data_IF_595595617560
#
_entry.id   IF_595595617560
#
_cell.length_a   1.000
_cell.length_b   1.000
_cell.length_c   1.000
_cell.angle_alpha   90.00
_cell.angle_beta   90.00
_cell.angle_gamma   90.00
#
_symmetry.space_group_name_H-M   'P 1'
#
loop_
_entity.id
_entity.type
_entity.pdbx_description
1 polymer ?
#
# COMPACT_ATOMS: atom_id res chain seq x y z
N UNK A 1 34.73 35.27 12.63
CA UNK A 1 33.27 35.05 11.80
C UNK A 1 32.95 33.75 12.28
N UNK A 2 33.64 33.01 11.67
CA UNK A 2 33.08 31.63 11.92
C UNK A 2 32.82 30.29 12.67
N UNK A 3 33.55 30.83 14.13
CA UNK A 3 32.86 30.32 15.37
C UNK A 3 31.54 30.32 15.52
N UNK A 4 31.32 31.79 15.40
CA UNK A 4 29.67 31.94 15.75
C UNK A 4 28.85 30.56 14.66
N UNK A 5 29.58 30.84 13.09
CA UNK A 5 28.27 29.67 12.60
C UNK A 5 28.45 28.58 13.13
N UNK A 6 29.81 27.36 13.53
CA UNK A 6 29.69 26.91 13.89
C UNK A 6 28.89 26.29 15.17
N UNK A 7 28.81 27.55 16.38
CA UNK A 7 28.40 26.93 17.28
C UNK A 7 27.06 27.52 17.30
N UNK A 8 26.18 28.03 16.05
CA UNK A 8 24.70 27.98 15.78
C UNK A 8 24.44 27.30 15.15
N UNK A 9 25.31 26.57 14.17
CA UNK A 9 25.20 25.12 13.46
C UNK A 9 24.74 24.20 14.21
N UNK A 10 25.68 23.97 15.05
CA UNK A 10 25.95 23.25 16.32
C UNK A 10 24.45 22.86 17.43
N UNK A 11 24.47 23.89 17.56
CA UNK A 11 23.37 24.21 18.71
C UNK A 11 21.86 23.87 17.72
N UNK A 12 21.30 24.28 16.10
CA UNK A 12 20.62 23.76 15.61
C UNK A 12 20.55 22.31 15.78
N UNK A 13 21.84 21.41 15.33
CA UNK A 13 21.60 20.12 15.40
C UNK A 13 20.88 19.44 16.60
N UNK A 14 21.58 20.01 17.62
CA UNK A 14 21.53 19.23 18.93
C UNK A 14 19.43 19.60 18.93
N UNK A 15 19.11 20.82 18.61
CA UNK A 15 17.95 21.00 18.94
C UNK A 15 17.30 20.18 18.25
N UNK A 16 17.25 19.79 16.68
CA UNK A 16 16.82 19.08 16.28
C UNK A 16 16.81 17.52 16.19
N UNK A 17 17.47 16.68 17.06
CA UNK A 17 18.08 15.75 18.00
C UNK A 17 16.85 15.51 18.78
N UNK A 18 16.59 17.01 19.28
CA UNK A 18 16.43 16.69 20.82
C UNK A 18 14.26 17.00 19.99
N UNK A 19 13.99 17.58 19.57
CA UNK A 19 13.11 17.58 18.52
C UNK A 19 12.67 16.08 18.39
N UNK A 20 13.44 15.57 17.03
CA UNK A 20 13.14 14.35 17.11
C UNK A 20 13.02 13.17 17.76
N UNK A 21 13.58 13.15 18.81
CA UNK A 21 13.38 12.33 20.17
C UNK A 21 12.60 12.44 20.88
N UNK A 22 11.80 13.85 20.87
CA UNK A 22 10.41 13.87 21.90
C UNK A 22 9.17 13.44 21.13
N UNK A 23 9.97 13.86 19.96
CA UNK A 23 8.57 13.24 19.05
C UNK A 23 8.28 12.01 18.71
N UNK A 24 9.13 11.07 18.69
CA UNK A 24 9.51 9.99 18.85
C UNK A 24 9.04 8.93 19.73
N UNK A 25 9.68 9.48 21.25
CA UNK A 25 8.86 8.91 22.44
C UNK A 25 7.95 9.20 22.95
N UNK A 26 7.14 10.01 22.15
CA UNK A 26 5.86 10.60 22.05
C UNK A 26 5.07 10.23 21.33
N UNK A 27 5.28 9.40 20.01
CA UNK A 27 4.76 8.15 19.44
C UNK A 27 4.92 6.63 19.74
N UNK A 28 6.21 6.34 20.34
CA UNK A 28 6.59 4.99 20.43
C UNK A 28 6.83 5.08 22.08
N UNK A 29 5.24 4.64 22.69
CA UNK A 29 5.80 4.21 23.99
C UNK A 29 6.57 2.91 24.03
N UNK A 30 7.43 3.20 25.13
CA UNK A 30 8.07 1.96 25.23
C UNK A 30 7.05 0.35 26.03
N UNK A 31 7.35 -0.53 25.47
CA UNK A 31 6.59 -1.30 26.55
C UNK A 31 6.75 -2.04 27.87
N UNK A 32 5.87 -2.03 28.47
CA UNK A 32 6.57 -2.47 30.16
C UNK A 32 7.05 -3.97 30.29
N UNK A 33 7.87 -4.43 29.28
CA UNK A 33 8.62 -6.10 29.14
C UNK A 33 9.36 -6.22 30.58
N UNK A 34 8.82 -7.29 31.31
CA UNK A 34 9.58 -8.03 32.59
C UNK A 34 10.47 -9.11 31.97
N UNK A 35 11.51 -9.19 32.77
CA UNK A 35 11.98 -10.79 32.40
C UNK A 35 11.69 -11.89 32.55
N UNK A 36 11.08 -12.76 31.52
CA UNK A 36 10.30 -13.97 31.54
C UNK A 36 8.62 -13.84 30.43
N UNK A 37 8.65 -12.65 30.44
CA UNK A 37 7.27 -12.31 29.14
C UNK A 37 7.93 -12.74 27.80
N UNK A 38 7.02 -13.80 27.66
CA UNK A 38 6.85 -14.02 26.06
C UNK A 38 6.20 -13.39 25.22
N UNK A 39 7.56 -12.85 24.14
CA UNK A 39 7.50 -11.66 22.86
C UNK A 39 7.30 -12.46 22.25
N UNK A 40 6.00 -11.82 21.02
CA UNK A 40 5.71 -12.33 19.57
C UNK A 40 6.52 -11.65 18.67
N UNK A 41 8.15 -12.51 18.46
CA UNK A 41 8.37 -12.00 17.22
C UNK A 41 7.73 -12.10 15.95
N UNK A 42 7.38 -10.88 15.04
CA UNK A 42 7.05 -11.49 13.70
C UNK A 42 7.63 -12.19 12.93
N UNK A 43 7.47 -13.29 12.36
CA UNK A 43 8.57 -14.12 10.95
C UNK A 43 8.01 -13.78 9.63
N UNK A 44 7.50 -12.41 9.63
CA UNK A 44 6.65 -11.94 8.33
C UNK A 44 8.56 -11.93 7.63
N UNK A 45 8.45 -12.47 6.43
CA UNK A 45 9.54 -12.09 5.36
C UNK A 45 9.22 -10.81 4.70
N UNK A 46 10.35 -9.37 4.89
CA UNK A 46 10.31 -8.53 5.34
C UNK A 46 10.75 -8.44 3.60
N UNK A 47 10.04 -8.61 2.22
CA UNK A 47 10.45 -8.52 0.72
C UNK A 47 10.49 -7.61 0.37
N UNK A 48 9.52 -6.24 1.16
CA UNK A 48 9.55 -4.44 1.17
C UNK A 48 10.51 -4.10 1.20
N UNK A 49 11.83 -4.79 1.23
CA UNK A 49 13.08 -3.91 1.62
C UNK A 49 14.08 -3.66 -0.36
N UNK A 50 12.82 -2.64 -0.58
CA UNK A 50 13.08 -2.08 -2.07
C UNK A 50 14.23 -1.12 -1.53
N UNK A 51 15.18 -1.69 -1.48
CA UNK A 51 16.55 -0.86 -1.57
C UNK A 51 16.26 0.53 -2.25
N UNK A 52 17.21 1.57 -2.30
CA UNK A 52 16.79 3.13 -2.97
C UNK A 52 16.98 2.51 -4.28
N UNK A 53 16.22 2.76 -5.37
CA UNK A 53 16.11 2.92 -6.39
C UNK A 53 16.92 3.31 -7.34
N UNK A 54 17.88 2.77 -7.57
CA UNK A 54 19.48 3.58 -8.43
C UNK A 54 18.54 4.27 -9.58
N UNK A 55 18.65 5.31 -9.66
CA UNK A 55 18.46 6.13 -11.01
C UNK A 55 19.14 5.35 -12.24
N UNK A 56 18.00 5.73 -13.44
CA UNK A 56 17.74 4.77 -14.27
C UNK A 56 19.53 5.51 -15.42
N UNK A 57 20.06 5.12 -15.56
CA UNK A 57 21.28 5.98 -16.50
C UNK A 57 20.28 6.33 -17.95
N UNK A 58 20.07 7.65 -18.35
CA UNK A 58 19.38 8.03 -19.73
C UNK A 58 20.68 7.24 -20.32
N UNK A 59 20.61 6.46 -21.15
CA UNK A 59 20.56 5.88 -22.35
C UNK A 59 19.87 6.22 -23.43
N UNK A 60 20.11 6.90 -24.61
CA UNK A 60 19.27 7.54 -25.50
C UNK A 60 18.43 5.99 -25.87
N UNK A 61 16.54 6.62 -26.12
CA UNK A 61 15.97 5.00 -26.16
C UNK A 61 16.76 4.60 -27.68
N UNK A 62 17.02 3.41 -28.10
CA UNK A 62 17.30 2.15 -28.59
C UNK A 62 16.07 2.08 -28.92
N UNK A 63 15.57 2.70 -30.45
CA UNK A 63 14.87 2.30 -31.06
C UNK A 63 14.15 0.83 -30.90
N UNK A 64 13.17 0.72 -29.98
CA UNK A 64 12.82 -0.66 -29.88
C UNK A 64 12.22 -0.96 -31.40
N UNK A 65 12.32 -1.85 -32.31
CA UNK A 65 11.99 -2.04 -33.30
C UNK A 65 10.12 -3.13 -32.91
N UNK A 66 9.25 -2.03 -33.05
CA UNK A 66 7.75 -2.23 -32.64
C UNK A 66 7.57 -3.95 -32.56
N UNK A 67 7.07 -4.40 -31.70
CA UNK A 67 6.73 -5.49 -31.79
C UNK A 67 5.48 -5.66 -32.47
N UNK A 68 4.88 -6.65 -33.21
CA UNK A 68 3.69 -6.64 -33.90
C UNK A 68 2.92 -6.39 -33.08
N UNK A 69 1.74 -5.64 -33.66
CA UNK A 69 0.71 -5.12 -32.45
C UNK A 69 -0.33 -6.39 -31.92
N UNK A 70 -0.18 -6.37 -30.49
CA UNK A 70 -0.82 -7.86 -29.68
C UNK A 70 -2.33 -7.87 -30.43
N UNK A 71 -2.19 -8.82 -30.80
CA UNK A 71 -3.67 -9.79 -31.06
C UNK A 71 -4.12 -9.27 -29.52
N UNK A 72 -5.47 -9.02 -29.94
CA UNK A 72 -6.65 -8.22 -28.82
C UNK A 72 -7.01 -9.67 -28.26
N UNK A 73 -6.66 -10.20 -26.81
CA UNK A 73 -7.05 -11.07 -26.03
C UNK A 73 -7.93 -10.66 -25.47
N UNK A 74 -8.83 -11.11 -25.77
CA UNK A 74 -10.12 -10.95 -24.95
C UNK A 74 -9.42 -11.13 -23.61
N UNK A 75 -9.80 -10.73 -22.94
CA UNK A 75 -9.16 -10.90 -21.47
C UNK A 75 -10.57 -11.46 -20.74
N UNK A 76 -10.43 -12.85 -20.50
CA UNK A 76 -12.22 -13.44 -19.70
C UNK A 76 -11.55 -12.20 -18.49
N UNK A 77 -12.85 -11.55 -18.39
CA UNK A 77 -13.24 -10.67 -17.44
C UNK A 77 -13.72 -11.99 -16.64
N UNK A 78 -12.90 -12.23 -15.65
CA UNK A 78 -13.23 -13.30 -15.16
C UNK A 78 -13.50 -12.89 -13.69
N UNK A 79 -14.58 -12.58 -12.88
CA UNK A 79 -14.46 -11.89 -12.23
C UNK A 79 -13.81 -12.08 -10.78
N UNK A 80 -12.80 -11.86 -10.09
CA UNK A 80 -11.77 -12.17 -8.82
C UNK A 80 -12.75 -12.51 -7.96
N UNK A 81 -12.44 -13.09 -6.36
CA UNK A 81 -12.87 -13.04 -5.82
C UNK A 81 -13.75 -12.49 -4.92
N UNK A 82 -14.54 -12.54 -4.44
CA UNK A 82 -16.03 -11.42 -4.19
C UNK A 82 -14.86 -11.02 -2.73
N UNK A 83 -15.19 -9.39 -2.24
CA UNK A 83 -14.43 -8.87 -1.63
C UNK A 83 -15.38 -8.35 -0.25
N UNK A 84 -16.44 -7.57 -1.23
CA UNK A 84 -16.81 -7.10 0.11
C UNK A 84 -18.75 -7.17 -0.53
N UNK A 85 -19.96 -7.46 0.12
CA UNK A 85 -21.33 -6.74 0.28
C UNK A 85 -21.72 -5.82 0.14
N UNK A 86 -22.02 -5.25 -0.42
CA UNK A 86 -22.56 -3.89 -0.42
C UNK A 86 -23.96 -3.58 0.10
N UNK A 87 -24.92 -4.19 -0.64
CA UNK A 87 -25.83 -3.94 -0.42
C UNK A 87 -27.13 -5.26 -0.95
N UNK A 88 -27.94 -5.71 -0.17
CA UNK A 88 -29.37 -6.81 -0.98
C UNK A 88 -30.49 -5.98 -1.47
N UNK A 89 -31.18 -6.79 -2.31
CA UNK A 89 -32.23 -6.63 -2.49
C UNK A 89 -33.45 -7.55 -3.37
N UNK A 90 -34.83 -7.67 -3.05
CA UNK A 90 -35.27 -8.81 -3.30
C UNK A 90 -35.91 -8.40 -4.75
N UNK A 91 -36.28 -9.50 -5.53
CA UNK A 91 -36.25 -8.95 -6.82
C UNK A 91 -37.37 -10.24 -7.05
N UNK A 92 -38.43 -10.12 -7.94
CA UNK A 92 -39.60 -10.49 -8.73
C UNK A 92 -38.91 -10.95 -10.29
N UNK A 93 -38.38 -12.46 -10.22
CA UNK A 93 -37.95 -12.75 -11.82
C UNK A 93 -38.36 -13.91 -12.36
N UNK A 94 -39.07 -13.81 -13.60
CA UNK A 94 -40.14 -15.12 -13.70
C UNK A 94 -40.87 -15.83 -13.05
N UNK A 95 -41.64 -14.52 -11.89
CA UNK A 95 -42.52 -15.03 -11.08
C UNK A 95 -41.84 -15.82 -9.68
N UNK A 96 -40.78 -15.85 -10.06
CA UNK A 96 -40.24 -16.34 -8.70
C UNK A 96 -39.56 -15.31 -7.80
N UNK A 97 -39.40 -15.28 -6.40
CA UNK A 97 -38.38 -14.17 -5.80
C UNK A 97 -37.29 -14.92 -5.73
N UNK A 98 -36.05 -13.66 -6.12
CA UNK A 98 -34.48 -13.74 -6.12
C UNK A 98 -34.14 -12.99 -5.53
N UNK A 99 -32.94 -13.36 -5.02
CA UNK A 99 -32.43 -12.19 -3.63
C UNK A 99 -31.32 -12.00 -4.94
N UNK A 100 -30.87 -10.36 -4.70
CA UNK A 100 -29.77 -10.17 -5.40
C UNK A 100 -28.80 -9.23 -4.26
N UNK A 101 -27.38 -9.42 -4.50
CA UNK A 101 -26.55 -8.78 -3.93
C UNK A 101 -25.69 -8.06 -4.74
N UNK A 102 -25.48 -6.85 -4.34
CA UNK A 102 -24.74 -5.81 -4.93
C UNK A 102 -22.80 -6.00 -4.45
N UNK A 103 -22.36 -6.47 -5.06
CA UNK A 103 -20.77 -6.92 -5.19
C UNK A 103 -19.49 -6.48 -5.73
N UNK A 104 -18.68 -5.77 -4.75
CA UNK A 104 -17.27 -5.39 -5.27
C UNK A 104 -16.49 -6.80 -4.92
N UNK A 105 -15.46 -6.74 -5.77
CA UNK A 105 -14.31 -7.47 -6.51
C UNK A 105 -12.89 -7.32 -6.02
N UNK A 106 -12.25 -7.73 -5.36
CA UNK A 106 -11.15 -7.94 -5.56
C UNK A 106 -10.10 -7.47 -6.75
N UNK A 107 -8.99 -6.28 -6.47
CA UNK A 107 -8.31 -6.18 -7.69
C UNK A 107 -9.28 -5.75 -8.93
N UNK A 108 -10.56 -5.24 -8.63
CA UNK A 108 -10.78 -4.12 -9.77
C UNK A 108 -10.52 -2.97 -9.49
N UNK A 109 -10.89 -1.66 -10.19
CA UNK A 109 -10.99 -0.47 -9.87
C UNK A 109 -12.11 -0.11 -9.40
N UNK A 110 -11.97 1.06 -8.59
CA UNK A 110 -13.22 1.38 -7.43
C UNK A 110 -14.73 1.52 -7.81
N UNK A 111 -14.68 1.47 -9.12
CA UNK A 111 -15.83 1.96 -10.11
C UNK A 111 -16.67 0.55 -10.86
N UNK A 112 -16.04 -0.56 -10.69
CA UNK A 112 -16.97 -1.65 -10.87
C UNK A 112 -18.24 -2.62 -9.99
N UNK A 113 -19.02 -2.00 -9.67
CA UNK A 113 -20.20 -2.35 -8.74
C UNK A 113 -20.92 -3.43 -9.91
N UNK A 114 -20.95 -4.81 -9.41
CA UNK A 114 -22.10 -5.84 -9.95
C UNK A 114 -23.20 -6.59 -9.33
N UNK A 115 -24.54 -6.49 -9.64
CA UNK A 115 -25.48 -7.30 -9.15
C UNK A 115 -25.20 -8.54 -9.34
N UNK A 116 -24.98 -9.43 -8.58
CA UNK A 116 -25.01 -10.87 -8.10
C UNK A 116 -26.40 -11.73 -7.97
N UNK A 117 -26.92 -12.45 -8.79
CA UNK A 117 -28.36 -13.55 -8.18
C UNK A 117 -27.95 -14.56 -7.51
#
# INVERSE_FOLDING_TARGET
MWKRACDTAARCIAEAKEYNKKRLDKSHMEPDFKEGDQVLVSRLNFNNLKGPKKMKEDKPPSRKKNPPPPEIVEVEDSPGPVKKIIKARKIRLNGKDKRQYLVRFTHQTADEYKWLA
#
